data_IF_750487564653
#
_entry.id   IF_750487564653
#
_cell.length_a   1.000
_cell.length_b   1.000
_cell.length_c   1.000
_cell.angle_alpha   90.00
_cell.angle_beta   90.00
_cell.angle_gamma   90.00
#
_symmetry.space_group_name_H-M   'P 1'
#
loop_
_entity.id
_entity.type
_entity.pdbx_description
1 polymer ?
#
# COMPACT_ATOMS: atom_id res chain seq x y z
N UNK A 1 -21.93 21.28 11.64
CA UNK A 1 -21.35 21.20 10.44
C UNK A 1 -20.21 20.13 10.10
N UNK A 2 -19.86 19.26 9.80
CA UNK A 2 -19.27 18.17 9.37
C UNK A 2 -18.06 18.66 8.81
N UNK A 3 -16.51 18.51 9.29
CA UNK A 3 -15.95 18.34 8.62
C UNK A 3 -16.02 17.71 7.19
N UNK A 4 -15.24 18.61 5.92
CA UNK A 4 -15.44 18.00 4.33
C UNK A 4 -13.41 17.51 4.03
N UNK A 5 -13.25 16.68 3.32
CA UNK A 5 -12.19 16.48 3.08
C UNK A 5 -11.41 17.86 2.48
N UNK A 6 -11.94 18.76 1.98
CA UNK A 6 -11.27 20.57 1.51
C UNK A 6 -11.40 20.90 2.79
N UNK A 7 -12.11 21.04 4.12
CA UNK A 7 -11.69 21.46 5.13
C UNK A 7 -10.39 20.79 5.39
N UNK A 8 -10.33 19.25 5.14
CA UNK A 8 -9.06 19.09 5.83
C UNK A 8 -7.97 19.45 5.53
N UNK A 9 -7.97 19.27 4.41
CA UNK A 9 -6.93 20.12 2.84
C UNK A 9 -6.20 21.93 2.90
N UNK A 10 -6.89 22.49 3.58
CA UNK A 10 -7.25 23.33 3.41
C UNK A 10 -6.70 24.32 4.42
N UNK A 11 -6.18 23.44 5.94
CA UNK A 11 -6.02 23.60 7.20
C UNK A 11 -5.19 24.24 7.13
N UNK A 12 -4.62 25.71 7.68
CA UNK A 12 -3.21 26.14 8.22
C UNK A 12 -3.17 26.31 9.59
N UNK A 13 -2.12 25.65 10.52
CA UNK A 13 -1.65 25.66 11.65
C UNK A 13 -0.85 26.28 11.88
N UNK A 14 -0.61 27.58 12.91
CA UNK A 14 0.31 28.53 13.21
C UNK A 14 1.22 28.16 13.65
N UNK A 15 2.70 28.77 13.51
CA UNK A 15 3.93 28.47 13.51
C UNK A 15 4.31 28.52 15.32
N UNK A 16 4.50 27.54 16.32
CA UNK A 16 4.91 27.46 17.90
C UNK A 16 5.50 28.86 18.23
N UNK A 17 4.75 29.27 19.61
CA UNK A 17 5.68 30.20 19.84
C UNK A 17 7.40 29.99 19.97
N UNK A 18 7.93 31.00 20.09
CA UNK A 18 9.30 31.04 20.17
C UNK A 18 9.99 30.77 21.16
N UNK A 19 10.82 29.20 21.07
CA UNK A 19 11.39 28.34 22.34
C UNK A 19 10.14 27.50 22.96
N UNK A 20 9.42 27.30 22.28
CA UNK A 20 8.26 26.00 22.14
C UNK A 20 8.62 25.14 20.92
N UNK A 21 9.19 23.53 21.14
CA UNK A 21 8.70 22.65 20.30
C UNK A 21 7.25 22.47 19.30
N UNK A 22 7.26 22.38 18.19
CA UNK A 22 5.94 21.76 17.30
C UNK A 22 6.05 20.54 16.99
N UNK A 23 4.94 20.07 16.66
CA UNK A 23 5.14 19.07 15.69
C UNK A 23 5.85 19.45 14.26
N UNK A 24 6.24 17.69 13.92
CA UNK A 24 7.40 17.71 12.31
C UNK A 24 5.82 18.29 11.36
N UNK A 25 6.56 19.57 10.72
CA UNK A 25 5.22 19.69 9.33
C UNK A 25 5.24 18.71 8.41
N UNK A 26 5.76 17.55 8.02
CA UNK A 26 6.15 16.65 7.13
C UNK A 26 5.51 15.42 7.36
N UNK A 27 5.42 14.88 9.15
CA UNK A 27 4.67 13.88 9.66
C UNK A 27 3.17 14.76 9.71
N UNK A 28 2.84 15.65 10.26
CA UNK A 28 1.81 16.44 9.99
C UNK A 28 0.72 16.34 8.83
N UNK A 29 1.75 16.86 7.72
CA UNK A 29 1.04 16.96 6.76
C UNK A 29 0.44 15.30 5.78
N UNK A 30 1.66 14.14 6.05
CA UNK A 30 1.14 13.09 5.75
C UNK A 30 -0.15 12.06 7.04
N UNK A 31 -0.03 12.60 7.48
CA UNK A 31 -1.03 12.47 8.52
C UNK A 31 -2.89 13.39 8.40
N UNK A 32 -2.43 14.40 7.63
CA UNK A 32 -3.62 14.88 7.29
C UNK A 32 -4.07 13.94 5.63
N UNK A 33 -3.01 13.70 5.01
CA UNK A 33 -3.47 13.23 3.75
C UNK A 33 -3.82 11.53 4.18
N UNK A 34 -3.80 11.10 5.12
CA UNK A 34 -4.11 9.76 5.41
C UNK A 34 -5.67 10.27 6.12
N UNK A 35 -5.77 11.41 6.84
CA UNK A 35 -7.30 11.73 7.21
C UNK A 35 -8.22 12.12 6.37
N UNK A 36 -7.94 13.16 5.05
CA UNK A 36 -8.70 13.33 3.80
C UNK A 36 -9.07 12.18 3.00
N UNK A 37 -8.01 10.39 2.90
CA UNK A 37 -8.39 9.78 2.25
C UNK A 37 -9.33 9.08 2.91
N UNK A 38 -8.81 8.68 4.20
CA UNK A 38 -10.51 7.82 5.11
C UNK A 38 -11.39 8.78 4.98
N UNK A 39 -12.00 9.91 5.57
CA UNK A 39 -12.75 10.67 5.16
C UNK A 39 -13.32 11.03 3.60
N UNK A 40 -12.78 11.23 2.78
CA UNK A 40 -13.58 10.88 1.39
C UNK A 40 -14.23 9.26 1.24
N UNK A 41 -13.36 8.11 1.96
CA UNK A 41 -13.84 6.75 1.62
C UNK A 41 -14.88 6.61 2.74
N UNK A 42 -14.96 7.63 3.37
CA UNK A 42 -16.43 7.11 4.19
C UNK A 42 -17.52 7.69 4.23
N UNK A 43 -17.41 8.98 3.55
CA UNK A 43 -18.23 10.12 2.68
C UNK A 43 -18.96 8.94 1.75
N UNK A 44 -18.54 8.66 0.96
CA UNK A 44 -18.66 7.66 -0.09
C UNK A 44 -19.10 6.18 0.46
N UNK A 45 -18.73 5.85 1.18
CA UNK A 45 -19.05 4.41 1.81
C UNK A 45 -20.69 4.81 2.42
N UNK A 46 -20.60 5.86 3.26
CA UNK A 46 -22.01 6.73 3.76
C UNK A 46 -22.96 7.28 2.64
N UNK A 47 -22.39 7.18 1.53
CA UNK A 47 -23.47 7.87 0.51
C UNK A 47 -24.25 6.00 -0.18
N UNK A 48 -23.61 5.33 -0.21
CA UNK A 48 -23.83 3.75 -0.88
C UNK A 48 -24.36 3.67 -0.04
N UNK A 49 -24.27 3.06 1.18
CA UNK A 49 -25.28 3.05 2.46
C UNK A 49 -26.55 2.98 2.44
N UNK A 50 -26.34 4.47 2.39
CA UNK A 50 -27.80 5.26 2.31
C UNK A 50 -28.53 5.11 1.09
N UNK A 51 -27.68 4.91 -0.04
CA UNK A 51 -28.61 4.30 -1.06
C UNK A 51 -29.01 3.10 -1.41
N UNK A 52 -28.11 2.19 -1.10
CA UNK A 52 -28.93 0.88 -0.42
C UNK A 52 -30.03 0.03 0.59
N UNK A 53 -30.15 1.38 1.23
CA UNK A 53 -31.13 1.55 2.11
C UNK A 53 -32.33 1.58 1.81
N UNK A 54 -32.10 2.95 0.88
CA UNK A 54 -33.57 3.64 0.11
C UNK A 54 -33.93 2.21 -1.00
N UNK A 55 -32.99 1.68 -1.59
CA UNK A 55 -33.09 0.73 -2.75
C UNK A 55 -34.34 -0.26 -1.62
N UNK A 56 -33.58 -0.59 -0.24
CA UNK A 56 -34.35 -2.08 0.19
C UNK A 56 -35.75 -1.23 0.55
N UNK A 57 -35.78 -0.05 1.00
CA UNK A 57 -37.37 0.25 1.54
C UNK A 57 -37.83 0.45 0.54
N UNK A 58 -37.51 0.38 -0.67
CA UNK A 58 -38.80 0.59 -2.24
C UNK A 58 -38.85 -1.09 -2.39
N UNK A 59 -38.22 -1.94 -2.19
CA UNK A 59 -38.64 -3.27 -2.46
C UNK A 59 -39.45 -3.07 -1.54
N UNK A 60 -39.01 -3.31 0.19
CA UNK A 60 -40.11 -3.51 0.74
C UNK A 60 -41.36 -2.54 0.58
N UNK A 61 -41.14 -1.51 0.32
CA UNK A 61 -42.99 -0.80 0.67
C UNK A 61 -43.08 -1.67 -0.91
N UNK A 62 -42.65 -1.81 -1.98
CA UNK A 62 -43.20 -2.51 -3.47
C UNK A 62 -43.87 -4.24 -2.87
N UNK A 63 -43.25 -5.08 -2.04
CA UNK A 63 -43.37 -6.08 -1.43
C UNK A 63 -44.53 -5.98 -0.55
N UNK A 64 -44.79 -4.92 0.28
CA UNK A 64 -45.86 -4.53 1.16
C UNK A 64 -47.42 -4.04 0.23
N UNK A 65 -46.97 -3.53 -1.06
CA UNK A 65 -48.07 -3.13 -2.27
C UNK A 65 -48.57 -4.51 -3.06
N UNK A 66 -47.67 -5.13 -3.23
CA UNK A 66 -47.68 -6.41 -3.71
C UNK A 66 -48.39 -7.26 -2.84
N UNK A 67 -48.36 -7.53 -1.33
CA UNK A 67 -48.65 -8.54 -0.93
C UNK A 67 -50.08 -7.94 -0.19
N UNK A 68 -50.51 -6.66 -0.63
CA UNK A 68 -51.90 -6.11 -0.53
C UNK A 68 -52.81 -5.95 -1.78
N UNK A 69 -53.11 -7.25 -2.18
CA UNK A 69 -54.20 -7.89 -2.58
C UNK A 69 -54.61 -8.66 -1.94
N UNK A 70 -54.67 -8.27 -0.70
CA UNK A 70 -55.86 -9.23 0.07
C UNK A 70 -57.34 -9.13 -0.84
N UNK A 71 -57.88 -9.50 -1.55
CA UNK A 71 -59.13 -9.40 -2.41
C UNK A 71 -59.82 -8.74 -1.41
N UNK A 72 -60.59 -7.49 -1.38
CA UNK A 72 -61.54 -6.59 -1.14
C UNK A 72 -63.00 -7.51 -1.51
N UNK A 73 -62.82 -9.01 -0.28
CA UNK A 73 -64.16 -9.51 -0.47
C UNK A 73 -65.34 -8.17 -0.85
N UNK A 74 -66.35 -8.62 -1.87
CA UNK A 74 -67.24 -7.68 -2.28
C UNK A 74 -68.13 -7.29 -1.13
N UNK A 75 -68.57 -6.06 -1.00
CA UNK A 75 -69.01 -5.93 0.28
C UNK A 75 -70.57 -5.98 0.03
N UNK A 76 -71.30 -7.15 0.75
CA UNK A 76 -72.28 -7.56 0.31
C UNK A 76 -73.49 -6.52 1.09
N UNK A 77 -73.85 -5.70 -0.09
CA UNK A 77 -74.54 -4.72 0.11
C UNK A 77 -76.09 -5.88 0.47
N UNK A 78 -76.56 -5.82 1.79
CA UNK A 78 -77.90 -6.37 1.82
C UNK A 78 -78.89 -5.97 0.62
N UNK A 79 -79.08 -7.26 0.33
CA UNK A 79 -80.38 -6.50 -0.39
C UNK A 79 -81.71 -5.80 -0.02
N UNK A 80 -82.56 -5.29 -0.45
CA UNK A 80 -83.85 -4.71 0.35
C UNK A 80 -84.71 -5.95 0.43
N UNK A 81 -85.31 -5.62 1.50
CA UNK A 81 -86.48 -6.54 2.47
C UNK A 81 -87.58 -6.72 1.40
N UNK A 82 -87.59 -8.28 0.50
CA UNK A 82 -88.23 -8.50 0.18
C UNK A 82 -89.49 -9.48 0.23
N UNK A 83 -90.52 -9.05 0.83
CA UNK A 83 -92.20 -9.67 1.15
C UNK A 83 -91.82 -11.09 1.20
N UNK A 84 -92.31 -11.66 2.25
CA UNK A 84 -92.65 -13.35 1.99
C UNK A 84 -93.55 -13.77 1.36
N UNK A 85 -93.09 -14.50 0.20
CA UNK A 85 -94.28 -15.19 -0.50
C UNK A 85 -95.30 -16.15 0.70
N UNK A 86 -96.08 -15.71 0.96
CA UNK A 86 -97.09 -16.16 1.15
C UNK A 86 -97.52 -17.82 0.82
N UNK A 87 -97.70 -18.62 1.70
CA UNK A 87 -98.26 -19.94 1.83
C UNK A 87 -98.90 -19.93 0.74
N UNK A 88 -98.78 -21.26 -0.17
CA UNK A 88 -99.75 -21.86 -1.06
C UNK A 88 -99.98 -23.19 -0.10
N UNK A 89 -101.14 -23.10 0.44
CA UNK A 89 -101.78 -24.30 1.04
C UNK A 89 -102.50 -24.89 -0.39
N UNK A 90 -102.18 -26.10 -1.00
CA UNK A 90 -102.24 -26.64 -1.89
C UNK A 90 -101.68 -28.02 -2.03
N UNK A 91 -101.82 -29.48 -1.36
CA UNK A 91 -101.53 -30.25 -1.31
C UNK A 91 -101.35 -30.94 -2.80
N UNK A 92 -100.17 -31.46 -2.92
CA UNK A 92 -99.92 -32.21 -4.24
C UNK A 92 -98.37 -32.80 -3.38
N UNK A 93 -98.12 -34.25 -3.07
CA UNK A 93 -97.22 -35.15 -2.66
C UNK A 93 -96.16 -34.63 -3.79
N UNK A 94 -96.50 -34.77 -5.19
CA UNK A 94 -95.74 -34.80 -5.95
C UNK A 94 -94.46 -33.55 -6.11
N UNK A 95 -95.08 -32.22 -5.54
CA UNK A 95 -94.24 -31.21 -5.78
C UNK A 95 -93.24 -30.82 -4.66
N UNK A 96 -93.57 -31.55 -3.53
CA UNK A 96 -92.52 -31.73 -2.37
C UNK A 96 -91.33 -32.83 -3.03
N UNK A 97 -91.80 -33.84 -3.25
CA UNK A 97 -91.14 -34.64 -3.87
C UNK A 97 -90.42 -34.19 -5.01
N UNK A 98 -90.49 -33.71 -6.25
CA UNK A 98 -89.88 -32.79 -6.82
C UNK A 98 -89.03 -32.01 -6.15
N UNK A 99 -89.19 -30.79 -5.17
CA UNK A 99 -88.16 -29.67 -4.49
C UNK A 99 -87.58 -30.49 -4.04
N UNK A 100 -87.37 -31.85 -3.12
CA UNK A 100 -86.49 -32.30 -2.25
C UNK A 100 -85.91 -33.29 -3.19
N UNK A 101 -86.28 -33.45 -4.47
CA UNK A 101 -85.51 -34.35 -5.69
C UNK A 101 -84.46 -33.20 -5.79
N UNK A 102 -84.82 -32.08 -6.69
CA UNK A 102 -83.73 -30.53 -6.66
C UNK A 102 -82.75 -29.99 -5.68
N UNK A 103 -83.25 -30.30 -4.27
CA UNK A 103 -82.50 -29.82 -2.98
C UNK A 103 -81.25 -30.65 -2.72
N UNK A 104 -81.46 -32.03 -3.13
CA UNK A 104 -80.61 -33.40 -3.43
C UNK A 104 -79.59 -33.38 -4.18
N UNK A 105 -79.93 -32.87 -5.65
CA UNK A 105 -79.37 -32.86 -6.55
C UNK A 105 -78.07 -31.30 -6.67
N UNK A 106 -79.12 -30.08 -6.02
CA UNK A 106 -78.14 -29.12 -5.74
C UNK A 106 -76.59 -29.79 -4.54
N UNK A 107 -77.38 -30.17 -3.66
CA UNK A 107 -76.31 -30.57 -2.33
C UNK A 107 -75.25 -31.34 -3.13
N UNK A 108 -75.91 -32.68 -3.87
CA UNK A 108 -74.71 -33.42 -4.83
C UNK A 108 -73.60 -32.46 -5.89
N UNK A 109 -74.48 -31.40 -6.35
CA UNK A 109 -73.66 -30.45 -6.96
C UNK A 109 -72.32 -29.61 -6.24
N UNK A 110 -73.05 -29.41 -5.12
CA UNK A 110 -72.49 -28.45 -4.16
C UNK A 110 -71.06 -29.31 -3.16
N UNK A 111 -71.58 -30.21 -2.64
CA UNK A 111 -70.51 -31.43 -2.81
C UNK A 111 -69.47 -31.74 -3.29
N UNK A 112 -69.51 -31.83 -4.76
CA UNK A 112 -68.52 -31.88 -5.82
C UNK A 112 -67.82 -30.67 -5.79
N UNK A 113 -68.42 -29.71 -6.44
CA UNK A 113 -67.69 -28.23 -6.12
C UNK A 113 -66.84 -28.07 -5.21
N UNK A 114 -67.40 -28.41 -3.97
CA UNK A 114 -66.48 -28.40 -2.55
C UNK A 114 -65.16 -28.96 -2.75
N UNK A 115 -65.46 -30.42 -3.63
CA UNK A 115 -64.45 -31.34 -3.32
C UNK A 115 -63.27 -31.20 -4.71
N UNK A 116 -63.80 -30.65 -5.79
CA UNK A 116 -63.26 -30.32 -6.69
C UNK A 116 -61.94 -29.25 -6.59
N UNK A 117 -62.78 -27.98 -5.49
CA UNK A 117 -62.11 -26.96 -5.05
C UNK A 117 -61.02 -27.02 -4.43
N UNK A 118 -60.84 -28.23 -3.42
CA UNK A 118 -60.07 -28.48 -2.17
C UNK A 118 -59.37 -29.15 -3.09
N UNK A 119 -59.61 -30.06 -3.55
CA UNK A 119 -58.29 -31.28 -4.17
C UNK A 119 -57.65 -30.21 -5.63
N UNK A 120 -57.74 -29.55 -6.08
CA UNK A 120 -57.30 -28.28 -6.74
C UNK A 120 -56.71 -26.77 -5.64
N UNK A 121 -56.99 -27.05 -4.64
CA UNK A 121 -56.26 -26.11 -3.72
C UNK A 121 -54.74 -26.45 -3.14
N UNK A 122 -54.95 -27.98 -3.18
CA UNK A 122 -54.01 -29.07 -2.18
C UNK A 122 -53.10 -28.84 -3.41
N UNK A 123 -53.57 -29.19 -4.72
CA UNK A 123 -52.32 -29.08 -5.68
C UNK A 123 -51.44 -28.15 -6.11
N UNK A 124 -52.06 -26.78 -5.81
CA UNK A 124 -51.59 -25.66 -6.01
C UNK A 124 -50.69 -25.78 -4.58
N UNK A 125 -51.46 -25.81 -3.77
CA UNK A 125 -50.48 -25.59 -2.19
C UNK A 125 -48.87 -27.02 -2.42
N UNK A 126 -49.21 -28.01 -3.45
CA UNK A 126 -48.42 -28.92 -3.01
C UNK A 126 -47.40 -28.19 -4.26
N UNK A 127 -47.64 -27.62 -5.35
CA UNK A 127 -47.19 -27.23 -6.36
C UNK A 127 -46.10 -25.93 -5.64
N UNK A 128 -46.73 -25.29 -5.36
CA UNK A 128 -46.09 -24.09 -4.47
C UNK A 128 -44.94 -24.36 -3.87
N UNK A 129 -45.24 -25.66 -2.80
CA UNK A 129 -44.17 -25.85 -1.92
C UNK A 129 -42.72 -26.54 -2.57
N UNK A 130 -43.27 -27.02 -3.36
CA UNK A 130 -42.19 -27.86 -4.11
C UNK A 130 -41.43 -26.78 -5.47
N UNK A 131 -42.14 -25.83 -5.83
CA UNK A 131 -41.15 -24.80 -6.15
C UNK A 131 -40.69 -23.73 -5.51
N UNK A 132 -41.12 -23.87 -4.10
CA UNK A 132 -40.22 -23.48 -3.28
C UNK A 132 -38.96 -24.06 -3.12
N UNK A 133 -39.11 -25.20 -2.42
CA UNK A 133 -37.76 -26.18 -2.47
C UNK A 133 -37.29 -26.14 -3.48
N UNK A 134 -37.62 -26.20 -4.67
CA UNK A 134 -36.60 -26.35 -5.73
C UNK A 134 -35.18 -24.48 -5.57
N UNK A 135 -36.42 -23.67 -5.76
CA UNK A 135 -36.09 -21.90 -5.64
C UNK A 135 -34.64 -22.27 -4.58
N UNK A 136 -35.01 -23.09 -3.28
CA UNK A 136 -34.28 -22.95 -2.08
C UNK A 136 -32.90 -23.64 -2.24
N UNK A 137 -33.33 -24.97 -3.04
CA UNK A 137 -31.91 -25.70 -3.09
C UNK A 137 -31.29 -25.01 -4.11
N UNK A 138 -31.71 -24.63 -5.62
CA UNK A 138 -30.59 -23.63 -6.56
C UNK A 138 -30.39 -22.73 -5.60
N UNK A 139 -30.91 -21.35 -5.06
CA UNK A 139 -29.98 -20.33 -4.35
C UNK A 139 -29.21 -21.03 -3.12
N UNK A 140 -28.95 -21.80 -2.52
CA UNK A 140 -28.15 -23.09 -1.63
C UNK A 140 -27.08 -23.13 -2.92
N UNK A 141 -27.46 -23.94 -3.82
CA UNK A 141 -26.41 -24.21 -4.73
C UNK A 141 -25.37 -23.51 -5.38
N UNK A 142 -26.10 -22.41 -5.84
CA UNK A 142 -25.44 -20.86 -6.23
C UNK A 142 -24.62 -20.45 -5.24
N UNK A 143 -25.08 -20.26 -4.05
CA UNK A 143 -24.46 -19.56 -2.69
C UNK A 143 -22.87 -20.56 -2.42
N UNK A 144 -23.19 -21.97 -2.64
CA UNK A 144 -21.97 -22.95 -2.29
C UNK A 144 -21.12 -22.83 -3.63
N UNK A 145 -22.01 -22.28 -4.84
CA UNK A 145 -20.42 -22.37 -6.12
C UNK A 145 -19.67 -21.13 -5.92
N UNK A 146 -20.65 -19.97 -5.46
CA UNK A 146 -19.70 -18.49 -5.23
C UNK A 146 -18.75 -18.40 -4.33
N UNK A 147 -18.99 -19.01 -2.78
CA UNK A 147 -18.22 -19.48 -1.88
C UNK A 147 -17.24 -19.71 -2.25
N UNK A 148 -17.00 -21.17 -2.88
CA UNK A 148 -16.16 -22.35 -3.65
C UNK A 148 -15.04 -21.37 -4.27
N UNK A 149 -15.59 -20.66 -5.75
CA UNK A 149 -15.09 -19.67 -6.26
C UNK A 149 -14.34 -18.47 -5.42
N UNK A 150 -14.85 -17.77 -4.65
CA UNK A 150 -14.14 -16.50 -3.93
C UNK A 150 -13.06 -17.56 -2.99
N UNK A 151 -13.33 -18.28 -2.46
CA UNK A 151 -11.93 -19.28 -1.97
C UNK A 151 -10.85 -19.59 -2.64
N UNK A 152 -11.27 -20.17 -3.46
CA UNK A 152 -10.36 -20.45 -4.63
C UNK A 152 -9.64 -19.27 -5.35
N UNK A 153 -10.34 -18.32 -5.57
CA UNK A 153 -9.40 -17.01 -5.85
C UNK A 153 -8.62 -16.00 -4.82
N UNK A 154 -9.12 -16.10 -4.18
CA UNK A 154 -8.41 -15.80 -2.68
C UNK A 154 -7.18 -16.55 -2.18
N UNK A 155 -6.86 -17.89 -2.49
CA UNK A 155 -6.02 -18.75 -2.07
C UNK A 155 -4.95 -18.62 -3.24
N UNK A 156 -5.83 -18.36 -4.61
CA UNK A 156 -4.45 -18.44 -5.73
C UNK A 156 -4.06 -16.54 -5.26
N UNK A 157 -4.70 -15.70 -4.96
CA UNK A 157 -4.02 -14.42 -4.85
C UNK A 157 -3.27 -14.89 -3.73
N UNK A 158 -3.08 -15.21 -2.67
CA UNK A 158 -2.45 -15.26 -1.37
C UNK A 158 -0.94 -15.81 -2.00
N UNK A 159 -1.37 -16.92 -2.99
CA UNK A 159 -0.38 -17.61 -3.28
C UNK A 159 0.95 -17.19 -4.42
N UNK A 160 0.25 -16.27 -5.20
CA UNK A 160 0.59 -15.01 -5.89
C UNK A 160 1.73 -14.08 -5.44
N UNK A 161 0.97 -13.59 -4.33
CA UNK A 161 1.31 -12.50 -3.52
C UNK A 161 2.79 -12.82 -2.65
N UNK A 162 2.43 -14.23 -2.09
CA UNK A 162 3.57 -14.64 -1.61
C UNK A 162 4.91 -14.97 -2.49
N UNK A 163 4.60 -15.49 -3.46
CA UNK A 163 5.56 -15.73 -4.61
C UNK A 163 6.29 -14.58 -4.80
N UNK A 164 5.62 -13.30 -5.38
CA UNK A 164 6.11 -12.24 -5.68
C UNK A 164 7.35 -11.35 -4.48
N UNK A 165 6.57 -11.49 -3.30
CA UNK A 165 7.27 -11.30 -1.96
C UNK A 165 8.39 -12.05 -1.92
N UNK A 166 8.76 -13.33 -2.17
CA UNK A 166 9.55 -14.11 -1.84
C UNK A 166 10.42 -14.09 -3.24
N UNK A 167 10.55 -13.95 -4.20
CA UNK A 167 10.68 -13.26 -5.63
C UNK A 167 11.70 -11.75 -5.30
N UNK A 168 10.75 -10.87 -4.96
CA UNK A 168 11.17 -9.37 -4.65
C UNK A 168 12.66 -9.85 -3.44
N UNK A 169 12.60 -10.59 -2.44
CA UNK A 169 13.12 -10.65 -1.29
C UNK A 169 14.63 -11.52 -1.95
N UNK A 170 14.25 -12.13 -2.67
CA UNK A 170 16.04 -12.88 -3.09
C UNK A 170 16.86 -11.77 -4.12
N UNK A 171 15.89 -11.38 -5.07
CA UNK A 171 16.30 -10.34 -5.85
C UNK A 171 17.10 -8.92 -5.01
N UNK A 172 16.86 -8.47 -3.98
CA UNK A 172 17.08 -7.22 -2.60
C UNK A 172 17.96 -7.95 -2.35
N UNK A 173 18.06 -9.62 -1.74
CA UNK A 173 19.40 -10.15 -0.75
C UNK A 173 20.58 -9.97 -1.78
N UNK A 174 20.73 -10.93 -3.16
CA UNK A 174 21.12 -10.85 -4.52
C UNK A 174 21.94 -9.34 -4.51
N UNK A 175 20.80 -8.40 -4.91
CA UNK A 175 21.59 -7.24 -4.89
C UNK A 175 22.41 -6.75 -3.52
N UNK A 176 22.49 -7.09 -2.75
CA UNK A 176 22.89 -6.32 -1.38
C UNK A 176 24.02 -7.12 -1.35
N UNK A 177 24.08 -9.00 -1.48
CA UNK A 177 25.39 -9.28 -1.94
C UNK A 177 26.21 -9.06 -2.41
N UNK A 178 26.01 -8.73 -3.52
CA UNK A 178 26.59 -8.26 -5.19
C UNK A 178 27.37 -7.11 -4.90
N UNK A 179 26.62 -5.24 -4.06
CA UNK A 179 27.41 -4.35 -3.36
C UNK A 179 27.95 -4.52 -2.41
N UNK A 180 28.14 -5.51 -1.55
CA UNK A 180 28.85 -5.72 -0.79
C UNK A 180 30.56 -6.82 -1.09
N UNK A 181 29.81 -7.51 -2.40
CA UNK A 181 31.36 -8.09 -2.93
C UNK A 181 31.97 -7.11 -3.61
N UNK A 182 31.82 -6.04 -4.42
CA UNK A 182 32.29 -4.84 -5.11
C UNK A 182 32.82 -3.93 -4.08
N UNK A 183 31.92 -3.30 -2.63
CA UNK A 183 32.75 -2.44 -1.67
C UNK A 183 33.61 -3.26 -0.97
N UNK A 184 33.52 -4.48 -1.23
CA UNK A 184 35.00 -5.31 -0.35
C UNK A 184 36.47 -5.25 -1.71
N UNK A 185 35.86 -5.56 -3.05
CA UNK A 185 36.99 -5.93 -3.95
C UNK A 185 37.45 -4.15 -3.74
N UNK A 186 36.32 -3.34 -4.25
CA UNK A 186 37.31 -1.88 -4.01
C UNK A 186 38.09 -1.37 -2.62
N UNK A 187 37.97 -1.94 -1.40
CA UNK A 187 38.19 -1.47 -0.63
C UNK A 187 39.28 -2.57 -0.37
N UNK A 188 39.83 -3.76 -0.83
CA UNK A 188 41.23 -4.41 -1.47
C UNK A 188 41.98 -3.65 -2.42
N UNK A 189 41.60 -3.30 -3.62
CA UNK A 189 42.39 -2.41 -4.45
C UNK A 189 42.52 -1.22 -3.91
N UNK A 190 41.79 -0.23 -3.32
CA UNK A 190 42.50 0.90 -2.36
C UNK A 190 43.31 0.43 -1.28
N UNK A 191 43.15 -0.09 -0.38
CA UNK A 191 43.93 -0.43 0.70
C UNK A 191 45.26 -1.07 -0.19
N UNK A 192 45.37 -1.79 -1.27
CA UNK A 192 46.51 -2.54 -1.81
C UNK A 192 47.22 -1.18 -2.58
N UNK A 193 47.05 -0.49 -2.98
CA UNK A 193 47.13 1.08 -3.59
C UNK A 193 47.80 1.87 -2.58
N UNK A 194 47.33 2.24 -1.24
CA UNK A 194 47.64 2.89 -0.34
C UNK A 194 48.69 1.67 0.83
N UNK A 195 49.17 0.77 0.45
CA UNK A 195 50.15 0.06 1.51
C UNK A 195 51.35 0.28 0.33
N UNK A 196 51.28 0.09 -0.87
CA UNK A 196 52.11 0.19 -1.67
C UNK A 196 52.79 2.10 -2.08
N UNK A 197 52.24 2.54 -1.81
CA UNK A 197 52.40 4.20 -1.65
C UNK A 197 52.74 4.50 -0.49
N UNK A 198 52.76 3.77 0.37
CA UNK A 198 53.13 4.03 1.73
C UNK A 198 54.73 3.26 2.08
N UNK A 199 54.57 1.91 1.16
CA UNK A 199 55.85 1.21 1.29
C UNK A 199 56.96 2.21 0.32
N UNK A 200 56.40 2.64 -1.10
CA UNK A 200 57.29 3.79 -1.36
C UNK A 200 58.08 4.91 -0.47
N UNK A 201 56.76 5.23 0.03
CA UNK A 201 57.75 6.63 0.97
C UNK A 201 58.25 6.06 1.90
N UNK A 202 58.10 5.14 2.54
CA UNK A 202 59.18 4.51 3.85
C UNK A 202 60.89 4.47 3.00
N UNK A 203 60.63 3.83 1.99
CA UNK A 203 62.07 3.66 1.04
C UNK A 203 62.46 4.71 0.78
N UNK A 204 61.88 5.92 0.34
CA UNK A 204 62.61 7.26 -0.09
C UNK A 204 63.05 7.70 1.37
N UNK A 205 62.15 7.65 2.32
CA UNK A 205 62.55 8.35 3.43
C UNK A 205 63.91 7.67 4.40
N UNK A 206 64.15 6.56 3.97
CA UNK A 206 64.99 5.87 4.43
C UNK A 206 66.27 6.44 3.33
N UNK A 207 66.49 5.95 1.90
CA UNK A 207 67.00 6.88 1.57
C UNK A 207 67.49 8.23 1.97
N UNK A 208 66.90 9.42 2.39
CA UNK A 208 66.91 10.98 2.42
C UNK A 208 67.35 10.92 3.70
N UNK A 209 67.58 9.66 4.49
CA UNK A 209 68.07 9.36 6.09
C UNK A 209 69.51 9.34 5.81
N UNK A 210 69.82 8.65 4.93
CA UNK A 210 71.25 8.08 4.59
C UNK A 210 71.97 8.94 3.50
N UNK A 211 71.02 9.63 2.80
CA UNK A 211 72.01 10.65 2.05
C UNK A 211 72.22 11.95 3.13
N UNK A 212 71.32 12.27 4.22
CA UNK A 212 71.72 13.57 5.56
C UNK A 212 72.73 12.59 5.98
N UNK A 213 72.97 11.89 6.42
CA UNK A 213 74.24 10.74 7.14
C UNK A 213 75.47 11.29 6.18
N UNK A 214 75.64 10.57 5.22
CA UNK A 214 76.83 10.88 4.52
C UNK A 214 76.82 12.06 4.09
N UNK A 215 76.26 12.84 3.80
CA UNK A 215 76.14 14.57 3.71
C UNK A 215 77.03 15.32 4.60
N UNK A 216 76.32 14.73 5.74
CA UNK A 216 76.93 15.37 7.48
C UNK A 216 78.27 15.02 7.57
N UNK A 217 78.60 13.42 7.27
CA UNK A 217 80.10 13.35 6.81
C UNK A 217 80.68 13.84 6.18
N UNK A 218 80.23 13.62 5.09
CA UNK A 218 81.59 14.40 3.87
C UNK A 218 81.27 16.10 4.53
N UNK A 219 80.61 16.65 4.71
CA UNK A 219 80.49 18.02 4.66
C UNK A 219 81.09 18.50 5.86
N UNK A 220 81.67 17.53 7.26
CA UNK A 220 82.48 17.86 8.14
C UNK A 220 83.53 17.24 8.35
N UNK A 221 84.49 16.38 7.54
CA UNK A 221 85.38 15.80 6.60
C UNK A 221 86.20 16.99 5.64
N UNK A 222 84.97 17.74 4.79
CA UNK A 222 85.66 19.03 4.22
C UNK A 222 86.02 19.99 5.32
N UNK A 223 85.31 20.18 6.04
CA UNK A 223 85.66 21.42 7.02
C UNK A 223 86.41 21.03 7.70
N UNK A 224 86.75 19.82 8.74
CA UNK A 224 88.29 19.79 9.22
C UNK A 224 89.60 19.71 8.17
N UNK A 225 89.51 19.25 7.13
CA UNK A 225 90.22 19.21 6.16
C UNK A 225 90.70 20.47 5.66
N UNK A 226 89.47 22.02 5.31
CA UNK A 226 90.08 23.22 5.53
C UNK A 226 90.72 23.70 6.55
N UNK A 227 90.19 23.62 7.77
CA UNK A 227 90.79 23.85 8.58
C UNK A 227 92.35 23.53 8.88
N UNK A 228 92.51 21.92 8.72
CA UNK A 228 93.78 21.67 8.84
C UNK A 228 94.82 22.56 7.34
N UNK A 229 93.85 22.82 6.56
CA UNK A 229 94.88 23.56 5.70
C UNK A 229 95.21 24.81 5.99
N UNK A 230 94.61 25.72 6.50
CA UNK A 230 94.88 27.08 7.33
C UNK A 230 95.68 26.82 8.29
N UNK A 231 95.64 25.43 8.94
CA UNK A 231 96.40 25.54 10.40
C UNK A 231 97.78 25.24 9.66
N UNK A 232 97.88 24.41 8.94
CA UNK A 232 99.14 24.51 7.75
C UNK A 232 99.98 25.75 7.39
N UNK A 233 99.02 26.39 6.47
CA UNK A 233 98.94 28.25 5.88
C UNK A 233 99.23 29.10 6.86
N UNK A 234 98.79 28.79 8.28
CA UNK A 234 99.00 29.81 9.24
C UNK A 234 101.12 29.40 10.01
N UNK A 235 101.00 28.27 9.62
CA UNK A 235 102.02 27.87 10.59
C UNK A 235 102.96 28.17 9.08
N UNK A 236 103.00 28.46 7.89
CA UNK A 236 103.54 28.50 6.97
C UNK A 236 103.63 30.26 6.56
N UNK A 237 103.67 30.76 8.11
CA UNK A 237 103.54 32.38 7.74
C UNK A 237 105.36 32.74 7.23
N UNK A 238 105.96 33.11 6.35
CA UNK A 238 106.88 33.34 6.39
C UNK A 238 107.78 34.61 6.80
N UNK A 239 108.53 34.27 8.00
CA UNK A 239 109.61 35.05 8.51
C UNK A 239 110.13 36.67 7.45
N UNK A 240 109.73 37.29 7.85
CA UNK A 240 110.07 38.59 7.04
C UNK A 240 111.44 38.87 6.36
N UNK A 241 111.65 38.38 4.89
CA UNK A 241 112.81 39.12 4.46
C UNK A 241 112.42 40.15 3.20
N UNK A 242 112.30 41.37 3.35
CA UNK A 242 111.96 42.75 2.69
C UNK A 242 113.50 42.78 2.15
N UNK A 243 113.06 42.65 0.37
CA UNK A 243 114.25 43.58 -0.23
C UNK A 243 113.09 43.55 -1.92
N UNK A 244 112.70 45.17 -2.08
CA UNK A 244 112.99 45.11 -3.40
C UNK A 244 111.75 44.98 -5.11
N UNK A 245 110.46 45.56 -4.97
CA UNK A 245 110.30 46.08 -6.31
C UNK A 245 110.64 46.03 -7.12
N UNK A 246 109.48 45.93 -8.40
CA UNK A 246 109.79 46.71 -9.16
C UNK A 246 108.18 46.39 -10.33
N UNK A 247 107.38 47.24 -10.70
CA UNK A 247 106.53 47.08 -11.90
C UNK A 247 105.98 46.39 -12.31
N UNK A 248 104.70 46.06 -12.74
CA UNK A 248 103.55 47.06 -13.05
C UNK A 248 102.87 46.50 -14.34
N UNK A 249 101.79 46.46 -14.61
CA UNK A 249 100.55 45.76 -15.98
C UNK A 249 99.52 45.67 -15.74
N UNK A 250 98.90 46.60 -16.02
CA UNK A 250 96.94 46.60 -16.08
C UNK A 250 96.34 46.02 -17.32
N UNK A 251 95.57 45.28 -17.24
CA UNK A 251 94.50 44.77 -18.31
C UNK A 251 93.62 44.62 -17.94
N UNK A 252 92.53 45.40 -17.39
CA UNK A 252 90.92 45.08 -17.06
C UNK A 252 90.38 44.63 -18.37
N UNK A 253 88.96 43.37 -18.26
CA UNK A 253 87.73 43.77 -18.94
C UNK A 253 86.75 42.87 -18.24
N UNK A 254 86.06 42.91 -17.48
CA UNK A 254 84.64 42.32 -17.32
C UNK A 254 83.83 42.09 -18.61
N UNK A 255 83.02 40.67 -18.79
CA UNK A 255 81.97 40.50 -17.16
C UNK A 255 81.04 39.61 -17.79
N UNK A 256 79.44 39.22 -18.06
CA UNK A 256 78.97 37.93 -17.10
C UNK A 256 78.07 36.95 -18.30
N UNK A 257 76.89 36.47 -17.42
CA UNK A 257 75.95 35.40 -17.74
C UNK A 257 75.77 34.02 -18.33
N UNK A 258 75.26 33.20 -17.65
CA UNK A 258 73.43 33.66 -17.52
C UNK A 258 73.63 32.41 -16.05
#
# INVERSE_FOLDING_TARGET
MPLTPADVHNVAFSKPPIGKRGYNEDEVDAFLDLVEAELTRLIEENADLRQRVAELDQELAAARAGGGQAAAAPAYEPPPAREEPQTFEGTNEEQALKAARVLSLAQDTADRLTSTAKAESEKMLADARAQADALIAEAQRTAETTVAEARQRAEALLADAQARSEAQLRQAQEKADALQADAERKHSEIMGTINQQRTVLEGRLEQLRTFEREYRTRLKTYLESQLEELGQRGSAAPVDSSAGSDTGGFSQFNRPTS
#
